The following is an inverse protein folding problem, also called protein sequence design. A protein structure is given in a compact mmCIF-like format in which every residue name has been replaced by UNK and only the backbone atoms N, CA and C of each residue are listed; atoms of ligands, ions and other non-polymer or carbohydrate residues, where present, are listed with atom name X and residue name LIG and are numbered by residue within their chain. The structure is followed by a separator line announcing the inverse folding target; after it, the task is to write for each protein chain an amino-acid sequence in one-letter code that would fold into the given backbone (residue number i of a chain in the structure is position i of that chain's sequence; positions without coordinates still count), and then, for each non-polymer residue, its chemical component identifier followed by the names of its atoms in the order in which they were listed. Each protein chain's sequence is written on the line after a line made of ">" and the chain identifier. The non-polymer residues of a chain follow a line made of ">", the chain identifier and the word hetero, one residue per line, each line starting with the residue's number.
data_IF_485917069504
#
_entry.id   IF_485917069504
#
_cell.length_a   1.000
_cell.length_b   1.000
_cell.length_c   1.000
_cell.angle_alpha   90.00
_cell.angle_beta   90.00
_cell.angle_gamma   90.00
#
_symmetry.space_group_name_H-M   'P 1'
#
loop_
_entity.id
_entity.type
_entity.pdbx_description
1 polymer ?
#
# COMPACT_ATOMS: atom_id res chain seq x y z
N UNK A 1 -22.33 22.77 29.45
CA UNK A 1 -23.06 21.62 29.57
C UNK A 1 -22.67 20.40 27.73
N UNK A 2 -21.72 19.64 28.35
CA UNK A 2 -21.60 18.52 27.00
C UNK A 2 -22.17 17.21 27.03
N UNK A 3 -22.85 16.97 26.33
CA UNK A 3 -23.69 15.31 25.77
C UNK A 3 -22.96 14.83 25.28
N UNK A 4 -23.03 13.47 25.57
CA UNK A 4 -22.40 12.59 25.70
C UNK A 4 -23.06 11.86 24.22
N UNK A 5 -22.59 12.03 23.11
CA UNK A 5 -23.02 10.88 21.72
C UNK A 5 -23.59 9.34 22.15
N UNK A 6 -24.28 9.11 21.29
CA UNK A 6 -24.98 7.47 21.44
C UNK A 6 -23.31 6.74 21.02
N UNK A 7 -22.49 6.99 20.75
CA UNK A 7 -21.58 6.15 20.34
C UNK A 7 -20.31 5.82 21.59
N UNK A 8 -20.27 7.46 22.22
CA UNK A 8 -19.83 7.35 23.33
C UNK A 8 -20.73 6.66 24.65
N UNK A 9 -21.88 6.52 24.30
CA UNK A 9 -22.57 5.93 25.62
C UNK A 9 -22.89 4.17 25.37
N UNK A 10 -22.50 3.74 24.03
CA UNK A 10 -22.30 2.22 24.02
C UNK A 10 -20.90 1.94 23.51
N UNK A 11 -19.69 3.03 23.87
CA UNK A 11 -18.52 2.47 23.96
C UNK A 11 -18.29 1.63 25.51
N UNK A 12 -18.40 0.06 25.11
CA UNK A 12 -17.37 -1.03 25.71
C UNK A 12 -16.15 -1.09 25.20
N UNK A 13 -15.32 -0.47 26.70
CA UNK A 13 -13.90 -0.28 26.13
C UNK A 13 -12.99 -1.63 25.67
N UNK A 14 -13.18 -2.30 26.69
CA UNK A 14 -12.48 -3.47 26.75
C UNK A 14 -12.84 -4.01 25.38
N UNK A 15 -13.72 -4.50 24.54
CA UNK A 15 -14.21 -5.20 23.29
C UNK A 15 -13.94 -4.15 21.97
N UNK A 16 -13.86 -3.12 22.50
CA UNK A 16 -13.66 -1.78 21.05
C UNK A 16 -12.55 -1.44 21.20
N UNK A 17 -11.31 -1.94 22.34
CA UNK A 17 -10.28 -1.32 21.59
C UNK A 17 -9.27 -2.61 20.92
N UNK A 18 -9.58 -4.09 21.38
CA UNK A 18 -9.07 -4.97 20.71
C UNK A 18 -9.86 -5.39 19.36
N UNK A 19 -11.22 -5.18 19.48
CA UNK A 19 -11.65 -4.31 17.50
C UNK A 19 -10.89 -3.31 16.47
N UNK A 20 -10.22 -2.68 17.08
CA UNK A 20 -9.74 -1.76 16.99
C UNK A 20 -7.72 -2.01 16.68
N UNK A 21 -7.57 -2.93 17.43
CA UNK A 21 -6.55 -3.63 17.08
C UNK A 21 -5.97 -4.33 16.43
N UNK A 22 -7.39 -5.26 15.97
CA UNK A 22 -7.50 -6.15 14.93
C UNK A 22 -7.54 -5.65 13.46
N UNK A 23 -8.35 -4.06 13.68
CA UNK A 23 -9.02 -3.49 12.32
C UNK A 23 -7.39 -2.62 11.36
N UNK A 24 -6.25 -2.07 12.85
CA UNK A 24 -5.39 -1.85 12.60
C UNK A 24 -4.24 -3.03 11.72
N UNK A 25 -4.26 -4.23 11.92
CA UNK A 25 -3.80 -4.74 11.87
C UNK A 25 -3.86 -5.12 10.68
N UNK A 26 -5.04 -5.47 10.55
CA UNK A 26 -5.61 -5.60 8.84
C UNK A 26 -5.25 -4.37 7.96
N UNK A 27 -4.74 -3.26 8.33
CA UNK A 27 -4.84 -2.44 7.71
C UNK A 27 -3.20 -2.10 7.33
N UNK A 28 -2.45 -2.70 8.15
CA UNK A 28 -0.82 -2.49 7.85
C UNK A 28 -0.41 -3.32 7.28
N UNK A 29 -1.33 -5.03 6.93
CA UNK A 29 -1.35 -5.81 6.14
C UNK A 29 -1.76 -5.54 4.84
N UNK A 30 -2.51 -4.60 4.66
CA UNK A 30 -3.23 -4.54 3.51
C UNK A 30 -2.44 -3.25 2.78
N UNK A 31 -1.87 -2.30 3.40
CA UNK A 31 -0.41 -1.76 3.22
C UNK A 31 1.01 -2.49 3.12
N UNK A 32 1.32 -3.18 3.79
CA UNK A 32 2.41 -4.21 3.04
C UNK A 32 2.41 -4.92 1.67
N UNK A 33 0.68 -5.37 1.27
CA UNK A 33 0.42 -5.97 -0.11
C UNK A 33 1.03 -4.88 -0.78
N UNK A 34 0.10 -3.91 -0.60
CA UNK A 34 0.13 -2.80 -1.49
C UNK A 34 1.37 -2.92 -1.64
N UNK A 35 2.62 -2.44 -0.97
CA UNK A 35 4.14 -1.73 -1.50
C UNK A 35 4.77 -3.35 -1.92
N UNK A 36 4.27 -4.21 -1.75
CA UNK A 36 4.68 -5.80 -2.35
C UNK A 36 4.33 -5.38 -3.77
N UNK A 37 3.45 -5.44 -4.20
CA UNK A 37 2.65 -5.00 -5.74
C UNK A 37 3.63 -4.16 -6.23
N UNK A 38 3.46 -2.72 -5.79
CA UNK A 38 3.92 -1.52 -6.36
C UNK A 38 5.02 -1.58 -6.80
N UNK A 39 6.38 -2.33 -5.77
CA UNK A 39 7.65 -2.83 -5.78
C UNK A 39 7.81 -4.00 -7.22
N UNK A 40 6.94 -4.68 -6.96
CA UNK A 40 6.82 -6.23 -8.31
C UNK A 40 6.46 -5.09 -9.78
N UNK A 41 5.49 -3.98 -9.69
CA UNK A 41 5.48 -3.31 -10.71
C UNK A 41 6.49 -1.97 -11.22
N UNK A 42 7.14 -1.70 -10.22
CA UNK A 42 8.24 -0.99 -10.52
C UNK A 42 9.46 -1.25 -11.27
N UNK A 43 9.66 -3.32 -10.79
CA UNK A 43 10.89 -3.61 -11.31
C UNK A 43 10.39 -4.38 -12.95
N UNK A 44 9.01 -5.15 -12.84
CA UNK A 44 8.91 -4.79 -14.57
C UNK A 44 8.89 -4.20 -15.53
N UNK A 45 8.52 -2.81 -14.65
CA UNK A 45 8.77 -1.84 -15.26
C UNK A 45 10.37 -1.27 -15.66
N UNK A 46 11.14 -1.24 -15.03
CA UNK A 46 12.65 -1.44 -14.96
C UNK A 46 12.89 -2.15 -15.72
N UNK A 47 12.78 -3.74 -15.71
CA UNK A 47 13.12 -4.78 -16.48
C UNK A 47 12.92 -4.27 -18.15
N UNK A 48 11.52 -4.17 -18.41
CA UNK A 48 11.25 -3.31 -19.98
C UNK A 48 12.09 -2.77 -20.66
N UNK A 49 12.02 -1.00 -19.25
CA UNK A 49 13.44 -0.46 -20.05
C UNK A 49 14.58 -0.58 -20.37
N UNK A 50 14.56 -1.72 -19.57
CA UNK A 50 16.34 -2.36 -19.66
C UNK A 50 16.61 -3.79 -20.81
N UNK A 51 15.38 -3.74 -21.45
CA UNK A 51 15.29 -4.99 -21.94
C UNK A 51 15.03 -3.91 -23.78
N UNK A 52 14.38 -3.48 -23.47
CA UNK A 52 14.29 -1.82 -24.67
C UNK A 52 15.60 -1.30 -25.00
N UNK A 53 16.21 -0.89 -24.03
CA UNK A 53 17.49 -0.25 -23.90
C UNK A 53 18.65 -1.04 -24.46
N UNK A 54 18.55 -2.71 -24.08
CA UNK A 54 19.52 -3.30 -24.29
C UNK A 54 19.09 -4.02 -26.02
N UNK A 55 17.94 -3.61 -26.10
CA UNK A 55 18.06 -4.32 -27.66
C UNK A 55 17.99 -2.44 -28.55
N UNK A 56 18.31 -1.64 -27.97
CA UNK A 56 19.34 -0.12 -28.37
C UNK A 56 20.66 -0.16 -28.87
N UNK A 57 21.16 -1.19 -28.77
CA UNK A 57 22.70 -0.46 -29.14
C UNK A 57 23.37 -0.50 -30.80
N UNK A 58 22.12 -0.54 -31.05
CA UNK A 58 22.66 -0.52 -32.44
C UNK A 58 22.01 0.59 -33.32
N UNK A 59 21.00 1.68 -32.84
CA UNK A 59 20.69 2.94 -33.03
C UNK A 59 21.82 3.81 -33.28
N UNK A 60 23.17 3.32 -33.75
CA UNK A 60 24.12 4.39 -33.77
C UNK A 60 23.19 4.59 -35.30
N UNK A 61 23.09 5.73 -35.52
CA UNK A 61 22.35 5.88 -36.82
C UNK A 61 21.79 6.87 -36.99
N UNK A 62 23.01 7.96 -37.55
CA UNK A 62 23.33 9.27 -37.95
C UNK A 62 22.27 10.15 -37.51
N UNK A 63 22.58 11.47 -37.14
CA UNK A 63 22.07 12.49 -37.30
C UNK A 63 23.16 13.56 -36.87
#
# INVERSE_FOLDING_TARGET
>A
MVFPTLRAKRYKKDTSDAQLRESLDLLEERHAEAHLRELTYKKAIARLYNSKGKLAPTWEGLY
#
